data_IF_395060140137
#
_entry.id   IF_395060140137
#
_cell.length_a   1.000
_cell.length_b   1.000
_cell.length_c   1.000
_cell.angle_alpha   90.00
_cell.angle_beta   90.00
_cell.angle_gamma   90.00
#
_symmetry.space_group_name_H-M   'P 1'
#
loop_
_entity.id
_entity.type
_entity.pdbx_description
1 polymer ?
#
# COMPACT_ATOMS: atom_id res chain seq x y z
N UNK A 1 -17.48 12.10 16.00
CA UNK A 1 -17.72 10.28 17.14
C UNK A 1 -19.27 9.84 16.57
N UNK A 2 -19.45 8.88 16.01
CA UNK A 2 -20.41 8.26 16.18
C UNK A 2 -20.94 6.77 16.59
N UNK A 3 -21.30 6.69 16.90
CA UNK A 3 -22.07 5.36 17.87
C UNK A 3 -22.90 4.63 16.59
N UNK A 4 -21.92 3.46 16.19
CA UNK A 4 -22.66 2.57 15.26
C UNK A 4 -23.77 1.93 15.30
N UNK A 5 -23.56 1.22 16.70
CA UNK A 5 -24.08 0.04 17.38
C UNK A 5 -24.02 -0.21 18.46
N UNK A 6 -25.16 -0.48 19.14
CA UNK A 6 -25.24 -0.79 20.79
C UNK A 6 -26.58 -1.40 20.73
N UNK A 7 -26.31 -2.66 21.78
CA UNK A 7 -26.75 -3.04 22.17
C UNK A 7 -26.70 -3.90 23.98
N UNK A 8 -27.99 -3.94 24.68
CA UNK A 8 -28.50 -3.72 26.04
C UNK A 8 -29.51 -4.52 26.22
N UNK A 9 -28.76 -5.65 26.90
CA UNK A 9 -30.09 -6.65 27.13
C UNK A 9 -29.97 -7.13 28.60
N UNK A 10 -31.05 -6.97 29.18
CA UNK A 10 -31.07 -7.08 30.78
C UNK A 10 -32.05 -8.01 31.50
N UNK A 11 -32.06 -8.89 32.30
CA UNK A 11 -32.79 -10.33 32.94
C UNK A 11 -32.26 -10.92 34.26
N UNK A 12 -33.43 -11.08 35.04
CA UNK A 12 -32.84 -11.49 36.28
C UNK A 12 -32.75 -12.74 35.99
N UNK A 13 -31.75 -13.14 37.33
CA UNK A 13 -31.42 -14.10 37.22
C UNK A 13 -32.30 -15.34 38.50
N UNK A 14 -31.59 -16.55 38.12
CA UNK A 14 -32.52 -17.41 39.45
C UNK A 14 -32.27 -17.13 40.63
N UNK A 15 -31.27 -16.40 40.81
CA UNK A 15 -30.95 -15.94 42.33
C UNK A 15 -31.62 -14.46 43.11
N UNK A 16 -32.14 -14.23 41.48
CA UNK A 16 -33.37 -12.78 41.79
C UNK A 16 -31.93 -11.87 41.56
N UNK A 17 -30.66 -11.45 41.18
CA UNK A 17 -29.73 -10.70 40.73
C UNK A 17 -29.97 -9.80 39.07
N UNK A 18 -29.96 -8.94 39.22
CA UNK A 18 -30.28 -7.85 37.69
C UNK A 18 -28.75 -8.34 36.87
N UNK A 19 -28.41 -9.12 35.74
CA UNK A 19 -27.74 -9.51 34.83
C UNK A 19 -27.95 -8.62 34.09
N UNK A 20 -26.92 -8.28 33.24
CA UNK A 20 -26.72 -7.11 31.67
C UNK A 20 -25.87 -7.58 30.87
N UNK A 21 -26.06 -7.90 29.67
CA UNK A 21 -25.35 -8.09 28.87
C UNK A 21 -25.23 -6.50 28.46
N UNK A 22 -23.97 -6.17 27.66
CA UNK A 22 -23.57 -5.04 26.68
C UNK A 22 -22.89 -4.92 25.69
N UNK A 23 -22.84 -4.87 24.31
CA UNK A 23 -21.89 -4.04 23.60
C UNK A 23 -22.78 -3.16 23.06
N UNK A 24 -21.24 -2.16 22.89
CA UNK A 24 -21.38 -1.38 22.03
C UNK A 24 -19.85 -0.70 21.11
N UNK A 25 -19.74 -0.30 19.92
CA UNK A 25 -18.98 -0.21 19.07
C UNK A 25 -19.39 1.24 18.43
N UNK A 26 -18.27 2.27 18.66
CA UNK A 26 -18.19 3.85 18.38
C UNK A 26 -16.78 3.88 17.28
N UNK A 27 -17.46 4.28 15.91
CA UNK A 27 -16.18 4.71 14.80
C UNK A 27 -16.15 6.28 14.79
N UNK A 28 -15.01 6.39 14.52
CA UNK A 28 -13.85 7.59 14.08
C UNK A 28 -13.70 7.52 12.96
N UNK A 29 -13.98 8.76 11.78
CA UNK A 29 -13.50 8.96 10.94
C UNK A 29 -12.64 10.29 10.57
N UNK A 30 -11.97 10.72 10.43
CA UNK A 30 -10.77 11.68 9.95
C UNK A 30 -10.48 12.45 8.89
N UNK A 31 -10.69 12.92 8.11
CA UNK A 31 -10.07 13.21 6.56
C UNK A 31 -9.61 14.26 6.64
N UNK A 32 -8.58 15.05 6.49
CA UNK A 32 -7.66 16.32 6.32
C UNK A 32 -6.92 15.96 5.25
N UNK A 33 -6.98 17.11 4.65
CA UNK A 33 -5.33 17.78 3.57
C UNK A 33 -5.48 18.96 3.19
N UNK A 34 -4.85 19.17 1.65
CA UNK A 34 -4.82 19.84 0.72
C UNK A 34 -4.45 19.33 -0.70
N UNK A 35 -4.82 19.90 -1.64
CA UNK A 35 -4.69 19.93 -3.22
C UNK A 35 -3.91 21.06 -3.46
N UNK A 36 -2.83 20.70 -4.64
CA UNK A 36 -2.34 21.76 -5.01
C UNK A 36 -2.56 21.26 -6.81
N UNK A 37 -2.78 21.89 -7.86
CA UNK A 37 -2.87 21.06 -8.89
C UNK A 37 -2.34 22.67 -9.53
N UNK A 38 -1.42 22.10 -10.60
CA UNK A 38 -0.71 22.94 -11.82
C UNK A 38 -0.85 22.25 -13.46
N UNK A 39 -1.34 22.72 -14.20
CA UNK A 39 -1.19 22.81 -15.47
C UNK A 39 -0.32 22.95 -16.83
N UNK A 40 -0.27 22.49 -17.55
CA UNK A 40 0.58 23.43 -18.77
C UNK A 40 -0.08 23.28 -20.25
N UNK A 41 -0.47 24.17 -20.50
CA UNK A 41 -0.91 25.49 -20.33
C UNK A 41 -1.77 25.47 -18.63
N UNK A 42 -1.65 26.91 -18.40
CA UNK A 42 -2.30 27.30 -17.14
C UNK A 42 -3.49 27.43 -17.78
N UNK A 43 -4.46 26.78 -17.18
CA UNK A 43 -6.46 26.52 -17.41
C UNK A 43 -7.09 27.68 -17.08
N UNK A 44 -6.52 28.23 -15.90
CA UNK A 44 -6.51 29.72 -15.33
C UNK A 44 -6.59 31.21 -16.21
N UNK A 45 -5.90 31.07 -17.84
CA UNK A 45 -4.88 32.20 -18.28
C UNK A 45 -5.87 32.05 -19.57
N UNK A 46 -7.20 31.28 -20.10
CA UNK A 46 -7.81 31.25 -21.03
C UNK A 46 -9.22 32.16 -21.51
N UNK A 47 -9.55 32.55 -22.60
CA UNK A 47 -10.67 33.06 -22.75
C UNK A 47 -11.69 32.09 -22.90
N UNK A 48 -12.71 32.76 -22.89
CA UNK A 48 -14.48 31.88 -22.76
C UNK A 48 -14.83 30.79 -23.65
N UNK A 49 -14.00 30.66 -24.55
CA UNK A 49 -14.41 30.13 -25.83
C UNK A 49 -13.82 28.85 -26.03
N UNK A 50 -12.92 27.87 -25.48
CA UNK A 50 -12.55 26.98 -25.96
C UNK A 50 -11.83 26.32 -24.63
N UNK A 51 -11.96 25.23 -23.90
CA UNK A 51 -11.00 24.10 -23.07
C UNK A 51 -9.47 23.43 -23.83
N UNK A 52 -8.79 24.23 -23.78
CA UNK A 52 -7.82 23.33 -24.06
C UNK A 52 -7.30 22.36 -23.12
N UNK A 53 -7.17 21.06 -23.80
CA UNK A 53 -6.88 20.05 -23.39
C UNK A 53 -5.30 19.76 -23.04
N UNK A 54 -4.51 19.96 -21.59
CA UNK A 54 -3.63 20.31 -20.75
C UNK A 54 -2.46 18.91 -21.49
N UNK A 55 -1.39 19.31 -22.18
CA UNK A 55 0.00 18.34 -22.41
C UNK A 55 0.13 17.84 -21.08
N UNK A 56 0.53 18.38 -20.02
CA UNK A 56 0.66 18.11 -18.67
C UNK A 56 0.27 18.16 -17.62
N UNK A 57 -0.29 17.57 -16.61
CA UNK A 57 -0.39 17.79 -15.51
C UNK A 57 0.18 17.49 -14.14
N UNK A 58 0.31 18.07 -13.43
CA UNK A 58 1.31 17.93 -11.71
C UNK A 58 0.18 17.99 -11.03
N UNK A 59 -0.41 16.87 -9.90
CA UNK A 59 -1.02 16.79 -8.75
C UNK A 59 -0.20 16.67 -7.58
N UNK A 60 -0.81 17.62 -6.47
CA UNK A 60 -0.12 17.32 -5.18
C UNK A 60 -0.83 16.91 -4.35
N UNK A 61 -1.00 16.26 -3.71
CA UNK A 61 -2.10 15.97 -2.57
C UNK A 61 -1.42 15.60 -1.53
N UNK A 62 -1.61 16.62 -0.55
CA UNK A 62 -1.36 16.25 1.27
C UNK A 62 -2.85 15.58 1.77
N UNK A 63 -2.64 14.80 2.76
CA UNK A 63 -3.80 13.87 3.14
C UNK A 63 -3.31 13.02 4.45
N UNK A 64 -4.06 13.47 5.45
CA UNK A 64 -4.47 12.67 6.70
C UNK A 64 -5.63 11.91 6.90
N UNK A 65 -5.30 10.60 6.57
CA UNK A 65 -6.34 9.76 6.98
C UNK A 65 -6.40 8.91 8.06
N UNK A 66 -7.35 9.36 9.14
CA UNK A 66 -7.46 8.00 10.02
C UNK A 66 -8.70 7.77 10.66
N UNK A 67 -8.89 6.15 10.50
CA UNK A 67 -9.90 5.48 10.77
C UNK A 67 -9.55 5.21 12.67
N UNK A 68 -10.62 5.18 13.41
CA UNK A 68 -10.45 4.50 14.98
C UNK A 68 -11.61 4.03 15.00
N UNK A 69 -11.65 2.87 15.49
CA UNK A 69 -12.96 1.83 16.21
C UNK A 69 -12.71 1.45 17.45
N UNK A 70 -13.91 1.50 18.03
CA UNK A 70 -13.27 1.09 19.79
C UNK A 70 -14.92 0.22 19.35
N UNK A 71 -14.61 -1.20 20.12
CA UNK A 71 -15.67 -1.89 20.33
C UNK A 71 -15.48 -2.76 21.75
N UNK A 72 -16.90 -2.68 22.17
CA UNK A 72 -16.69 -2.67 23.88
C UNK A 72 -17.53 -4.03 24.02
N UNK A 73 -17.52 -5.12 24.97
CA UNK A 73 -18.79 -6.02 24.99
C UNK A 73 -18.43 -6.63 26.32
N UNK A 74 -19.27 -6.32 27.44
CA UNK A 74 -19.43 -6.36 28.91
C UNK A 74 -20.97 -7.94 29.09
N UNK A 75 -20.20 -8.38 30.18
CA UNK A 75 -21.44 -9.39 30.69
C UNK A 75 -21.45 -8.93 32.22
N UNK A 76 -22.33 -8.34 32.95
CA UNK A 76 -22.05 -7.97 34.57
C UNK A 76 -23.50 -8.44 35.39
N UNK A 77 -22.99 -8.62 36.58
CA UNK A 77 -24.63 -8.30 37.59
C UNK A 77 -24.68 -7.52 38.39
N UNK A 78 -25.62 -7.03 39.22
CA UNK A 78 -25.70 -6.03 39.77
C UNK A 78 -26.05 -6.99 41.29
N UNK A 79 -25.32 -6.25 42.58
CA UNK A 79 -25.49 -6.47 43.34
C UNK A 79 -26.32 -5.79 44.50
N UNK A 80 -27.53 -5.20 44.73
CA UNK A 80 -28.64 -3.85 45.48
C UNK A 80 -28.00 -3.78 46.56
N UNK A 81 -28.03 -4.75 47.11
CA UNK A 81 -27.56 -4.46 48.86
C UNK A 81 -26.43 -4.07 49.38
N UNK A 82 -25.27 -4.04 47.82
CA UNK A 82 -23.86 -3.67 48.50
C UNK A 82 -23.23 -1.95 47.02
N UNK A 83 -24.41 -2.15 46.53
CA UNK A 83 -24.15 -1.25 45.32
C UNK A 83 -23.18 -1.65 44.37
N UNK A 84 -23.17 -2.91 44.42
CA UNK A 84 -21.77 -3.23 43.59
C UNK A 84 -21.77 -3.89 42.44
N UNK A 85 -21.64 -3.79 40.94
CA UNK A 85 -21.82 -4.08 39.89
C UNK A 85 -20.44 -5.01 39.73
N UNK A 86 -20.32 -6.35 39.21
CA UNK A 86 -19.51 -7.11 39.10
C UNK A 86 -19.73 -7.48 37.66
N UNK A 87 -18.57 -7.00 36.99
CA UNK A 87 -18.24 -6.89 35.56
C UNK A 87 -16.92 -7.85 34.95
N UNK A 88 -17.59 -8.59 33.40
CA UNK A 88 -16.65 -9.38 32.98
C UNK A 88 -16.49 -8.99 31.64
N UNK A 89 -15.27 -8.44 30.78
CA UNK A 89 -15.84 -7.55 30.10
C UNK A 89 -14.14 -7.56 28.96
N UNK A 90 -14.53 -7.34 27.82
CA UNK A 90 -13.38 -7.33 26.61
C UNK A 90 -13.37 -5.54 25.76
N UNK A 91 -12.62 -4.58 25.63
CA UNK A 91 -12.47 -3.58 24.54
C UNK A 91 -11.41 -4.13 23.56
N UNK A 92 -12.22 -3.72 22.62
CA UNK A 92 -11.25 -3.82 21.17
C UNK A 92 -11.24 -2.35 20.82
N UNK A 93 -10.02 -2.21 20.35
CA UNK A 93 -9.52 -0.88 19.82
C UNK A 93 -8.72 -1.30 18.85
N UNK A 94 -9.19 -0.47 17.34
CA UNK A 94 -8.49 -0.54 16.26
C UNK A 94 -8.17 1.03 15.72
N UNK A 95 -6.59 0.88 15.37
CA UNK A 95 -6.54 2.50 14.48
C UNK A 95 -5.82 2.47 13.25
N UNK A 96 -6.27 3.19 12.17
CA UNK A 96 -5.38 3.23 11.33
C UNK A 96 -4.92 4.56 10.98
N UNK A 97 -3.93 5.09 10.84
CA UNK A 97 -3.57 6.35 10.58
C UNK A 97 -2.63 6.04 9.09
N UNK A 98 -2.78 7.18 8.37
CA UNK A 98 -2.03 7.24 7.08
C UNK A 98 -2.29 8.91 6.57
N UNK A 99 -0.92 9.33 6.75
CA UNK A 99 -0.33 10.76 6.93
C UNK A 99 0.60 10.89 6.00
N UNK A 100 -0.13 10.99 4.17
CA UNK A 100 0.92 10.73 3.14
C UNK A 100 0.65 12.32 2.62
N UNK A 101 1.88 12.83 1.52
CA UNK A 101 1.91 13.08 0.35
C UNK A 101 2.11 12.53 -0.23
N UNK A 102 1.07 12.48 -1.77
CA UNK A 102 1.20 11.89 -3.10
C UNK A 102 1.20 13.13 -4.12
N UNK A 103 2.68 13.11 -5.08
CA UNK A 103 2.69 13.63 -6.31
C UNK A 103 2.03 12.84 -7.60
N UNK A 104 1.44 12.92 -8.43
CA UNK A 104 1.18 12.33 -9.49
C UNK A 104 1.85 13.44 -10.76
N UNK A 105 2.45 12.86 -11.78
CA UNK A 105 3.29 13.92 -12.79
C UNK A 105 2.80 13.11 -14.02
N UNK A 106 1.62 13.78 -15.24
CA UNK A 106 1.01 12.50 -16.08
C UNK A 106 1.21 13.85 -17.14
N UNK A 107 2.20 13.10 -18.38
CA UNK A 107 3.02 13.14 -19.31
C UNK A 107 2.15 12.62 -20.18
N UNK A 108 1.30 13.31 -20.82
CA UNK A 108 0.20 12.84 -21.98
C UNK A 108 0.93 12.62 -23.42
N UNK A 109 1.72 13.37 -24.08
CA UNK A 109 2.73 13.44 -25.02
C UNK A 109 3.68 12.11 -25.14
N UNK A 110 4.09 12.00 -24.02
CA UNK A 110 4.94 10.74 -23.76
C UNK A 110 4.16 9.75 -23.33
N UNK A 111 2.65 9.35 -23.15
CA UNK A 111 2.20 8.13 -22.44
C UNK A 111 2.89 7.81 -20.97
N UNK A 112 3.42 8.69 -19.99
CA UNK A 112 4.09 8.37 -19.34
C UNK A 112 3.28 8.92 -17.51
N UNK A 113 2.88 7.92 -17.25
CA UNK A 113 2.49 8.40 -15.99
C UNK A 113 3.68 7.86 -14.61
N UNK A 114 3.90 9.44 -13.40
CA UNK A 114 4.87 8.99 -12.37
C UNK A 114 3.83 9.09 -11.33
N UNK A 115 4.00 8.64 -10.30
CA UNK A 115 3.54 8.69 -8.73
C UNK A 115 4.38 9.02 -7.84
N UNK A 116 4.58 9.81 -6.92
CA UNK A 116 5.36 9.77 -5.92
C UNK A 116 4.62 10.23 -4.69
N UNK A 117 4.85 8.98 -3.76
CA UNK A 117 4.52 9.00 -2.33
C UNK A 117 5.64 8.99 -0.97
N UNK A 118 5.09 10.26 -0.26
CA UNK A 118 5.86 10.47 0.95
C UNK A 118 5.63 10.63 1.84
N UNK A 119 5.87 10.20 2.97
CA UNK A 119 5.46 9.87 4.32
C UNK A 119 5.42 12.02 4.94
N UNK A 120 4.30 12.27 5.22
CA UNK A 120 3.74 13.67 5.56
C UNK A 120 5.15 14.31 6.79
N UNK A 121 5.39 13.49 7.33
CA UNK A 121 6.11 13.72 8.48
C UNK A 121 7.46 12.57 8.38
N UNK A 122 8.21 13.04 7.60
CA UNK A 122 9.90 12.40 7.05
C UNK A 122 10.54 12.23 8.51
N UNK A 123 10.48 12.82 9.74
CA UNK A 123 11.22 12.55 10.88
C UNK A 123 11.26 12.04 11.91
N UNK A 124 9.47 11.71 12.10
CA UNK A 124 9.26 11.54 12.79
C UNK A 124 8.75 9.66 12.79
N UNK A 125 8.57 8.83 13.93
CA UNK A 125 7.60 7.45 14.02
C UNK A 125 6.56 7.94 13.91
N UNK A 126 5.69 7.02 12.66
CA UNK A 126 3.88 7.77 12.51
C UNK A 126 4.11 5.98 12.42
N UNK A 127 2.90 5.70 13.76
CA UNK A 127 1.95 4.81 13.92
C UNK A 127 0.86 4.24 12.43
N UNK A 128 1.13 3.72 12.06
CA UNK A 128 0.06 3.72 11.14
C UNK A 128 -0.75 2.50 10.76
N UNK A 129 -0.90 1.74 12.09
CA UNK A 129 -1.84 0.59 12.60
C UNK A 129 -1.83 0.16 13.93
N UNK A 130 -3.12 0.42 14.41
CA UNK A 130 -3.15 -0.22 16.09
C UNK A 130 -3.98 -0.98 16.17
N UNK A 131 -3.71 -2.23 17.07
CA UNK A 131 -4.62 -3.55 16.79
C UNK A 131 -4.61 -3.78 18.57
N UNK A 132 -5.60 -3.82 19.18
CA UNK A 132 -5.90 -4.21 20.41
C UNK A 132 -7.06 -4.98 20.80
N UNK A 133 -6.86 -5.82 22.08
CA UNK A 133 -7.80 -6.57 22.35
C UNK A 133 -7.49 -6.41 24.14
N UNK A 134 -7.93 -5.84 25.46
CA UNK A 134 -8.02 -6.27 26.40
C UNK A 134 -9.20 -6.36 27.24
N UNK A 135 -9.14 -8.21 27.69
CA UNK A 135 -10.30 -8.15 28.78
C UNK A 135 -9.84 -8.13 29.75
N UNK A 136 -10.76 -7.96 30.82
CA UNK A 136 -10.85 -7.38 32.07
C UNK A 136 -12.16 -8.42 32.75
N UNK A 137 -11.88 -8.18 34.08
CA UNK A 137 -12.70 -8.13 35.01
C UNK A 137 -12.90 -7.36 36.04
N UNK A 138 -13.78 -6.39 36.76
CA UNK A 138 -13.91 -5.51 37.68
C UNK A 138 -14.90 -5.47 38.78
N UNK A 139 -14.74 -4.90 39.94
CA UNK A 139 -16.19 -4.62 40.73
C UNK A 139 -16.08 -3.25 40.58
N UNK A 140 -17.26 -2.39 40.34
CA UNK A 140 -17.11 -1.02 40.20
C UNK A 140 -18.92 -0.26 41.32
N UNK A 141 -18.50 0.21 41.87
CA UNK A 141 -19.89 0.53 42.52
C UNK A 141 -20.79 1.58 41.38
N UNK A 142 -21.85 1.36 41.38
CA UNK A 142 -22.86 1.91 40.50
C UNK A 142 -23.35 3.07 40.28
N UNK A 143 -22.39 4.37 41.26
CA UNK A 143 -22.40 5.42 41.50
C UNK A 143 -21.35 6.26 40.98
N UNK A 144 -20.03 4.89 40.80
CA UNK A 144 -19.04 5.31 39.69
C UNK A 144 -19.31 5.64 38.52
N UNK A 145 -18.56 6.73 38.17
CA UNK A 145 -18.66 7.58 36.86
C UNK A 145 -17.28 7.34 36.09
N UNK A 146 -16.43 6.73 37.06
CA UNK A 146 -15.13 6.04 36.28
C UNK A 146 -15.56 5.27 35.38
N UNK A 147 -14.56 5.42 34.00
CA UNK A 147 -14.80 4.20 33.12
C UNK A 147 -14.72 2.41 33.82
N UNK A 148 -15.15 1.24 33.48
CA UNK A 148 -15.09 0.08 34.37
C UNK A 148 -13.51 -0.16 34.05
N UNK A 149 -12.95 0.84 33.24
CA UNK A 149 -11.52 -0.09 32.57
C UNK A 149 -10.31 0.57 33.69
N UNK A 150 -10.82 1.82 34.32
CA UNK A 150 -9.93 2.28 35.16
C UNK A 150 -10.27 2.07 36.68
N UNK A 151 -11.22 1.36 36.67
CA UNK A 151 -11.77 1.08 38.39
C UNK A 151 -10.55 0.66 38.92
N UNK A 152 -10.04 0.54 40.08
CA UNK A 152 -9.24 0.36 40.74
C UNK A 152 -9.13 -0.83 40.99
N UNK A 153 -10.25 -1.98 41.48
CA UNK A 153 -10.42 -3.58 41.44
C UNK A 153 -10.44 -4.05 39.81
N UNK A 154 -9.87 -3.12 38.69
CA UNK A 154 -10.18 -3.93 37.43
C UNK A 154 -8.75 -4.68 37.63
N UNK A 155 -9.07 -6.23 36.83
CA UNK A 155 -8.13 -7.00 36.64
C UNK A 155 -7.95 -7.78 35.58
N UNK A 156 -6.98 -7.67 34.52
CA UNK A 156 -6.50 -8.40 33.71
C UNK A 156 -6.87 -9.88 33.40
N UNK A 157 -7.24 -10.11 32.03
CA UNK A 157 -7.67 -11.76 31.70
C UNK A 157 -6.57 -12.12 31.29
N UNK A 158 -5.64 -12.62 31.49
CA UNK A 158 -4.77 -13.80 31.15
C UNK A 158 -4.92 -14.77 31.06
N UNK A 159 -5.37 -15.64 29.63
CA UNK A 159 -5.10 -17.02 29.84
C UNK A 159 -3.85 -17.78 29.72
N UNK A 160 -2.82 -17.08 28.79
CA UNK A 160 -1.20 -17.62 29.22
C UNK A 160 -0.50 -16.18 29.28
N UNK A 161 0.78 -16.83 29.39
CA UNK A 161 1.55 -15.71 29.32
C UNK A 161 1.69 -15.01 27.77
N UNK A 162 2.34 -13.32 28.32
CA UNK A 162 2.24 -12.73 27.35
C UNK A 162 3.56 -12.74 26.35
N UNK A 163 3.55 -12.92 25.39
CA UNK A 163 5.04 -12.74 24.15
C UNK A 163 5.31 -11.52 23.64
N UNK A 164 6.54 -10.68 24.14
CA UNK A 164 6.68 -9.51 23.24
C UNK A 164 7.60 -9.78 22.35
N UNK A 165 8.04 -8.64 20.92
CA UNK A 165 8.84 -9.03 19.92
C UNK A 165 8.72 -7.75 19.05
N UNK A 166 9.27 -7.73 18.76
CA UNK A 166 9.78 -6.14 17.64
C UNK A 166 10.46 -6.54 16.33
N UNK A 167 10.00 -6.37 15.43
CA UNK A 167 10.77 -6.26 14.36
C UNK A 167 10.67 -5.52 13.29
N UNK A 168 11.63 -5.36 12.34
CA UNK A 168 11.77 -4.21 11.34
C UNK A 168 12.07 -5.08 10.02
N UNK A 169 10.79 -4.42 8.97
CA UNK A 169 10.62 -5.00 7.72
C UNK A 169 10.91 -4.50 6.63
N UNK A 170 11.45 -4.35 5.36
CA UNK A 170 11.68 -3.14 4.23
C UNK A 170 13.03 -3.04 4.27
N UNK A 171 13.88 -2.34 5.53
CA UNK A 171 15.04 -2.07 5.27
C UNK A 171 15.60 -1.96 4.32
N UNK A 172 16.15 -3.66 4.48
CA UNK A 172 17.12 -4.00 3.39
C UNK A 172 16.71 -3.78 2.32
N UNK A 173 15.71 -4.08 1.86
CA UNK A 173 15.38 -4.58 0.52
C UNK A 173 14.91 -3.20 0.06
N UNK A 174 13.84 -2.35 0.31
CA UNK A 174 13.67 -0.60 0.00
C UNK A 174 14.08 0.44 0.42
N UNK A 175 14.77 0.35 1.28
CA UNK A 175 15.22 1.40 2.48
C UNK A 175 13.85 2.18 3.46
N UNK A 176 13.07 1.75 3.32
CA UNK A 176 11.51 1.70 4.25
C UNK A 176 11.82 0.71 5.09
N UNK A 177 11.86 1.51 6.41
CA UNK A 177 11.65 0.38 7.66
C UNK A 177 10.06 0.55 8.22
N UNK A 178 9.90 -0.50 8.00
CA UNK A 178 7.92 -0.55 8.69
C UNK A 178 9.05 -1.62 10.85
N UNK A 179 8.27 -0.93 11.38
CA UNK A 179 8.57 -1.50 12.72
C UNK A 179 7.14 -2.62 13.21
N UNK A 180 7.06 -3.58 13.33
CA UNK A 180 6.23 -4.16 14.06
C UNK A 180 6.33 -4.99 15.02
N UNK A 181 5.49 -4.09 16.13
CA UNK A 181 5.75 -4.46 17.51
C UNK A 181 4.33 -5.48 17.95
N UNK A 182 4.65 -6.23 18.61
CA UNK A 182 3.40 -7.31 19.21
C UNK A 182 3.84 -7.63 20.48
N UNK A 183 2.52 -7.86 21.66
CA UNK A 183 2.61 -8.22 22.93
C UNK A 183 1.34 -8.78 23.08
N UNK A 184 1.23 -10.15 23.34
CA UNK A 184 0.39 -10.99 23.19
C UNK A 184 0.24 -12.40 23.66
N UNK A 185 -1.02 -13.07 24.11
CA UNK A 185 -0.73 -14.50 24.55
C UNK A 185 -1.14 -15.37 23.16
N UNK A 186 -1.77 -14.64 21.98
CA UNK A 186 -1.94 -15.69 20.93
C UNK A 186 -0.48 -15.71 20.04
N UNK A 187 -0.59 -16.61 19.10
CA UNK A 187 0.47 -16.89 18.11
C UNK A 187 0.15 -14.94 17.42
N UNK A 188 0.98 -14.48 16.82
CA UNK A 188 1.13 -13.08 15.55
C UNK A 188 -0.18 -13.58 14.69
N UNK A 189 -0.95 -12.07 14.68
CA UNK A 189 -1.31 -12.33 13.22
C UNK A 189 -0.59 -12.79 11.87
N UNK A 190 -2.09 -14.15 11.91
CA UNK A 190 -1.29 -15.03 10.50
C UNK A 190 -1.26 -14.16 9.27
N UNK A 191 -0.74 -13.88 8.71
CA UNK A 191 -1.01 -13.43 7.72
C UNK A 191 -1.31 -14.27 6.63
N UNK A 192 -1.33 -15.39 6.66
CA UNK A 192 -1.87 -16.39 5.31
C UNK A 192 -3.60 -15.71 5.69
N UNK A 193 -4.20 -15.92 7.12
CA UNK A 193 -5.44 -15.40 7.31
C UNK A 193 -5.85 -13.84 6.41
N UNK A 194 -5.00 -13.02 6.67
CA UNK A 194 -5.22 -12.16 6.05
C UNK A 194 -5.49 -12.14 4.72
N UNK A 195 -4.38 -12.52 4.14
CA UNK A 195 -4.79 -13.09 2.72
C UNK A 195 -5.62 -13.19 2.23
N UNK A 196 -6.61 -14.74 2.46
CA UNK A 196 -7.47 -15.36 2.07
C UNK A 196 -8.77 -14.52 2.69
N UNK A 197 -8.64 -14.09 3.47
CA UNK A 197 -9.49 -13.00 3.60
C UNK A 197 -9.71 -12.17 2.62
N UNK A 198 -8.82 -11.41 2.46
CA UNK A 198 -8.36 -10.12 1.09
C UNK A 198 -9.25 -11.05 -0.34
N UNK A 199 -9.02 -12.19 -0.54
CA UNK A 199 -9.85 -12.63 -1.71
C UNK A 199 -11.72 -13.09 -1.38
N UNK A 200 -11.78 -12.91 -0.29
CA UNK A 200 -13.26 -13.11 0.47
C UNK A 200 -14.33 -11.94 0.24
N UNK A 201 -13.44 -10.45 1.01
CA UNK A 201 -14.34 -9.77 1.42
C UNK A 201 -13.33 -8.23 0.94
N UNK A 202 -13.90 -7.18 1.08
CA UNK A 202 -13.13 -5.95 0.52
C UNK A 202 -11.74 -5.70 2.03
N UNK A 203 -10.41 -5.23 1.14
CA UNK A 203 -9.37 -5.22 1.78
C UNK A 203 -9.41 -4.14 3.35
N UNK A 204 -10.34 -2.95 3.58
CA UNK A 204 -10.44 -3.01 4.85
C UNK A 204 -11.70 -3.67 5.66
N UNK A 205 -12.25 -4.56 5.23
CA UNK A 205 -13.27 -5.71 5.45
C UNK A 205 -12.10 -6.88 6.31
N UNK A 206 -11.66 -7.22 5.31
CA UNK A 206 -10.29 -8.00 5.43
C UNK A 206 -9.31 -8.12 6.88
N UNK A 207 -9.09 -6.87 6.92
CA UNK A 207 -8.23 -6.15 8.20
C UNK A 207 -8.68 -6.33 9.14
N UNK A 208 -10.31 -5.76 9.10
CA UNK A 208 -11.17 -5.84 10.55
C UNK A 208 -11.63 -7.63 10.93
N UNK A 209 -11.58 -8.11 9.98
CA UNK A 209 -11.95 -9.48 10.39
C UNK A 209 -10.76 -10.18 10.30
N UNK A 210 -9.84 -10.31 10.28
CA UNK A 210 -8.55 -10.73 10.40
C UNK A 210 -8.20 -10.30 11.88
N UNK A 211 -8.12 -9.50 12.30
CA UNK A 211 -7.93 -8.57 13.71
C UNK A 211 -9.42 -9.64 14.28
N UNK A 212 -10.38 -9.64 14.07
CA UNK A 212 -11.72 -10.18 14.54
C UNK A 212 -11.56 -11.85 14.47
N UNK A 213 -11.11 -12.02 13.98
CA UNK A 213 -11.62 -13.73 13.40
C UNK A 213 -10.67 -14.50 14.60
N UNK A 214 -10.22 -14.20 15.54
CA UNK A 214 -10.14 -15.11 16.57
C UNK A 214 -11.30 -15.04 18.04
N UNK A 215 -12.12 -16.27 17.41
CA UNK A 215 -12.70 -16.64 18.44
C UNK A 215 -12.50 -16.75 20.57
N UNK A 216 -11.22 -16.90 20.03
CA UNK A 216 -10.35 -17.25 21.49
C UNK A 216 -10.33 -15.58 21.88
N UNK A 217 -10.72 -14.88 22.90
CA UNK A 217 -10.58 -13.85 24.00
C UNK A 217 -9.03 -13.70 24.58
N UNK A 218 -8.21 -13.49 23.99
CA UNK A 218 -7.32 -13.48 24.20
C UNK A 218 -6.32 -11.67 24.28
N UNK A 219 -5.77 -11.47 25.41
CA UNK A 219 -4.82 -10.16 25.39
C UNK A 219 -4.06 -10.14 23.89
N UNK A 220 -4.09 -8.94 22.91
CA UNK A 220 -2.82 -8.99 22.38
C UNK A 220 -2.89 -7.50 22.45
N UNK A 221 -1.68 -6.87 21.22
CA UNK A 221 -1.45 -5.38 21.07
C UNK A 221 -0.34 -5.41 19.61
N UNK A 222 -0.84 -5.19 18.81
CA UNK A 222 -0.06 -5.36 17.44
C UNK A 222 0.09 -3.82 16.92
N UNK A 223 0.96 -3.34 16.83
CA UNK A 223 1.53 -1.68 16.09
C UNK A 223 2.70 -1.70 14.81
N UNK A 224 1.75 -1.75 13.68
CA UNK A 224 2.69 -1.15 12.72
C UNK A 224 3.31 0.32 12.76
N UNK A 225 4.54 0.64 12.49
CA UNK A 225 5.02 2.06 12.47
C UNK A 225 5.71 2.00 11.42
N UNK A 226 5.55 3.49 10.71
CA UNK A 226 6.77 3.61 9.89
C UNK A 226 7.84 4.32 10.76
N UNK A 227 9.51 3.50 10.55
CA UNK A 227 10.14 4.00 11.40
C UNK A 227 11.20 5.30 10.69
N UNK A 228 10.91 6.55 10.95
CA UNK A 228 11.81 7.42 10.12
C UNK A 228 13.09 7.65 10.14
N UNK A 229 13.39 6.86 11.44
CA UNK A 229 15.04 7.23 11.54
C UNK A 229 16.29 5.71 10.82
N UNK A 230 14.83 4.58 10.68
CA UNK A 230 15.90 3.67 10.36
C UNK A 230 15.45 3.67 8.51
N UNK A 231 14.43 4.65 8.15
CA UNK A 231 14.27 4.38 6.64
C UNK A 231 15.27 5.33 6.02
N UNK A 232 16.26 4.49 4.94
CA UNK A 232 17.05 5.76 4.18
C UNK A 232 16.25 5.96 3.30
N UNK A 233 14.90 5.45 2.75
CA UNK A 233 14.19 6.34 1.73
C UNK A 233 13.42 6.69 2.14
N UNK A 234 12.90 7.91 1.73
CA UNK A 234 11.90 9.19 2.41
C UNK A 234 11.18 9.41 1.35
N UNK A 235 11.19 8.83 -0.06
CA UNK A 235 10.22 8.59 -0.65
C UNK A 235 10.16 7.61 -1.50
N UNK A 236 8.69 7.04 -2.06
CA UNK A 236 8.61 5.96 -3.22
C UNK A 236 8.23 6.53 -4.29
N UNK A 237 8.27 6.51 -5.68
CA UNK A 237 8.21 6.96 -6.82
C UNK A 237 7.82 5.60 -7.78
N UNK A 238 6.69 5.53 -8.22
CA UNK A 238 6.07 4.88 -9.45
C UNK A 238 6.04 5.32 -10.69
N UNK A 239 6.41 4.40 -11.57
CA UNK A 239 6.73 4.84 -12.90
C UNK A 239 5.41 3.90 -13.95
N UNK A 240 4.97 4.19 -14.97
CA UNK A 240 4.15 2.76 -15.79
C UNK A 240 4.25 3.88 -17.01
N UNK A 241 4.51 3.31 -18.20
CA UNK A 241 4.75 3.34 -19.60
C UNK A 241 4.38 2.42 -20.04
N UNK A 242 3.92 3.07 -21.42
CA UNK A 242 3.65 1.95 -22.43
C UNK A 242 3.32 2.81 -24.07
N UNK A 243 4.04 1.93 -24.65
CA UNK A 243 4.64 2.09 -26.18
C UNK A 243 4.60 1.09 -26.98
N UNK A 244 4.28 1.89 -28.01
CA UNK A 244 4.10 0.68 -29.75
C UNK A 244 4.91 0.93 -30.37
N UNK A 245 5.01 0.15 -32.08
CA UNK A 245 5.92 1.10 -32.78
C UNK A 245 5.55 1.43 -33.56
N UNK A 246 4.30 1.80 -34.22
CA UNK A 246 3.63 2.27 -34.52
C UNK A 246 3.99 3.99 -34.19
N UNK A 247 3.08 4.53 -32.90
CA UNK A 247 3.43 5.70 -32.27
C UNK A 247 5.46 6.34 -32.29
N UNK A 248 5.92 5.08 -32.61
CA UNK A 248 7.51 5.10 -32.08
C UNK A 248 7.77 5.59 -34.57
N UNK A 249 6.88 4.87 -35.19
CA UNK A 249 7.04 5.69 -36.37
C UNK A 249 6.32 6.72 -36.65
N UNK A 250 5.47 7.25 -36.27
CA UNK A 250 5.15 8.58 -36.37
C UNK A 250 6.27 9.50 -35.65
N UNK A 251 7.11 9.19 -34.47
CA UNK A 251 7.34 10.22 -33.79
C UNK A 251 8.60 10.53 -34.33
N UNK A 252 9.43 9.37 -35.20
CA UNK A 252 10.52 9.34 -35.80
C UNK A 252 10.02 10.10 -37.36
N UNK A 253 9.18 10.22 -37.97
CA UNK A 253 8.93 10.38 -39.09
C UNK A 253 8.88 12.16 -38.71
N UNK A 254 8.36 12.82 -37.75
CA UNK A 254 8.30 14.13 -37.51
C UNK A 254 9.56 14.74 -36.91
N UNK A 255 10.97 14.52 -36.83
CA UNK A 255 12.18 14.01 -36.99
C UNK A 255 13.28 14.24 -38.28
N UNK A 256 12.96 13.32 -38.43
CA UNK A 256 13.33 13.53 -39.91
C UNK A 256 13.22 14.30 -41.05
N UNK A 257 13.54 15.67 -41.17
CA UNK A 257 13.60 16.52 -41.82
C UNK A 257 14.91 17.07 -41.96
N UNK A 258 16.26 16.56 -41.65
CA UNK A 258 17.62 16.37 -41.74
C UNK A 258 18.46 15.82 -40.83
N UNK A 259 18.46 14.21 -41.83
CA UNK A 259 19.69 13.39 -41.92
C UNK A 259 19.25 11.71 -42.55
N UNK A 260 19.46 12.31 -43.77
CA UNK A 260 19.31 10.90 -44.97
C UNK A 260 20.79 10.89 -44.66
N UNK A 261 21.43 9.45 -44.19
CA UNK A 261 22.97 8.99 -44.12
C UNK A 261 23.10 8.74 -43.13
N UNK A 262 23.10 7.41 -42.10
CA UNK A 262 24.02 6.72 -41.07
C UNK A 262 23.42 5.16 -40.92
N UNK A 263 23.06 4.52 -42.10
CA UNK A 263 22.91 3.11 -41.83
C UNK A 263 24.49 2.64 -41.20
N UNK A 264 24.34 2.92 -39.90
CA UNK A 264 25.74 2.30 -39.03
C UNK A 264 25.18 1.16 -38.08
N UNK A 265 24.65 0.27 -38.87
CA UNK A 265 24.53 -1.00 -38.30
C UNK A 265 25.66 -1.48 -37.63
N UNK A 266 25.74 -0.97 -36.02
CA UNK A 266 26.42 -1.31 -35.01
C UNK A 266 25.61 -2.20 -34.04
N UNK A 267 26.35 -2.33 -32.59
CA UNK A 267 26.22 -3.59 -32.04
C UNK A 267 24.79 -4.25 -31.60
N UNK A 268 23.66 -4.04 -32.08
CA UNK A 268 22.24 -4.27 -31.99
C UNK A 268 21.77 -5.55 -32.66
N UNK A 269 22.56 -5.57 -34.07
CA UNK A 269 21.90 -7.29 -34.34
C UNK A 269 22.42 -8.46 -33.71
N UNK A 270 23.93 -8.35 -33.25
CA UNK A 270 24.24 -9.15 -32.27
C UNK A 270 23.67 -9.62 -31.17
N UNK A 271 22.92 -8.55 -30.92
CA UNK A 271 22.03 -8.85 -29.49
C UNK A 271 20.38 -8.79 -29.38
N UNK A 272 20.30 -8.68 -30.91
CA UNK A 272 18.99 -9.03 -31.23
C UNK A 272 17.93 -10.44 -30.78
N UNK A 273 18.70 -11.50 -30.07
CA UNK A 273 18.41 -12.59 -28.90
C UNK A 273 18.42 -12.29 -27.75
N UNK A 274 18.89 -10.79 -27.08
CA UNK A 274 18.51 -10.92 -25.86
C UNK A 274 17.53 -9.98 -25.07
N UNK A 275 16.94 -10.52 -24.07
CA UNK A 275 15.57 -9.62 -23.53
C UNK A 275 16.62 -8.57 -22.51
N UNK A 276 18.06 -8.44 -22.52
CA UNK A 276 18.61 -7.51 -21.62
C UNK A 276 18.65 -6.27 -22.44
N UNK A 277 18.58 -5.22 -21.69
CA UNK A 277 18.54 -3.85 -22.32
C UNK A 277 19.60 -2.71 -22.05
N UNK A 278 20.62 -2.22 -22.72
CA UNK A 278 21.87 -1.33 -22.50
C UNK A 278 21.64 -0.87 -21.14
N UNK A 279 20.43 -0.23 -20.45
CA UNK A 279 20.44 0.46 -19.16
C UNK A 279 19.22 0.08 -18.23
N UNK A 280 19.19 -0.30 -16.79
CA UNK A 280 18.04 -0.41 -15.94
C UNK A 280 17.62 1.01 -14.88
N UNK A 281 18.91 2.13 -15.55
CA UNK A 281 18.36 3.27 -15.01
C UNK A 281 17.02 4.09 -15.42
N UNK A 282 16.54 4.77 -14.49
CA UNK A 282 15.39 5.72 -14.72
C UNK A 282 15.55 6.40 -16.09
N UNK A 283 16.52 7.54 -16.33
CA UNK A 283 16.69 7.75 -17.19
C UNK A 283 17.15 7.29 -18.97
N UNK A 284 17.04 6.13 -18.75
CA UNK A 284 17.34 5.08 -19.68
C UNK A 284 15.96 4.12 -20.29
N UNK A 285 14.79 4.71 -19.42
CA UNK A 285 13.63 3.69 -20.05
C UNK A 285 13.31 4.11 -21.02
N UNK A 286 13.28 5.45 -21.87
CA UNK A 286 13.12 5.19 -23.26
C UNK A 286 13.63 4.21 -23.97
N UNK A 287 15.22 5.03 -23.86
CA UNK A 287 15.97 3.96 -25.05
C UNK A 287 15.87 2.07 -24.50
N UNK A 288 15.51 1.90 -23.39
CA UNK A 288 15.33 0.49 -22.96
C UNK A 288 14.37 0.25 -23.51
N UNK A 289 13.22 0.96 -23.67
CA UNK A 289 11.66 0.75 -24.48
C UNK A 289 12.16 0.23 -25.89
N UNK A 290 12.56 1.55 -26.63
CA UNK A 290 12.91 1.25 -27.97
C UNK A 290 13.69 0.10 -27.94
N UNK A 291 14.74 -0.10 -27.57
CA UNK A 291 15.63 -1.64 -27.42
C UNK A 291 14.64 -2.73 -27.47
N UNK A 292 13.91 -2.87 -26.84
CA UNK A 292 12.94 -4.16 -26.49
C UNK A 292 12.04 -4.07 -27.07
N UNK A 293 11.45 -2.82 -27.89
CA UNK A 293 10.40 -2.98 -29.32
C UNK A 293 11.17 -3.42 -30.44
N UNK A 294 12.28 -2.80 -30.56
CA UNK A 294 13.10 -3.28 -32.06
C UNK A 294 13.56 -5.02 -31.60
N UNK A 295 14.16 -5.54 -30.84
CA UNK A 295 14.02 -6.95 -30.43
C UNK A 295 13.38 -7.78 -30.12
N UNK A 296 12.06 -7.28 -30.43
CA UNK A 296 10.67 -7.75 -29.97
C UNK A 296 10.15 -8.44 -31.57
N UNK A 297 10.19 -6.76 -32.90
CA UNK A 297 10.24 -6.59 -33.79
C UNK A 297 11.39 -7.82 -34.72
N UNK A 298 12.59 -7.22 -34.52
CA UNK A 298 13.11 -8.16 -34.96
C UNK A 298 12.77 -9.96 -35.58
N UNK A 299 13.20 -9.40 -37.27
CA UNK A 299 13.06 -11.33 -37.56
C UNK A 299 11.55 -11.32 -37.95
N UNK A 300 10.70 -10.93 -37.97
CA UNK A 300 9.05 -10.88 -37.79
C UNK A 300 8.48 -9.83 -38.88
N UNK A 301 8.33 -10.49 -40.27
CA UNK A 301 7.60 -9.48 -40.84
C UNK A 301 6.34 -9.08 -40.44
N UNK A 302 6.26 -7.46 -41.38
CA UNK A 302 5.01 -6.91 -40.36
C UNK A 302 4.98 -6.88 -38.78
N UNK A 303 5.93 -6.66 -38.00
CA UNK A 303 5.75 -6.86 -36.84
C UNK A 303 4.56 -5.93 -36.31
N UNK A 304 3.74 -6.26 -35.18
CA UNK A 304 3.03 -5.15 -34.17
C UNK A 304 3.67 -5.70 -32.98
N UNK A 305 4.16 -4.41 -32.12
CA UNK A 305 4.86 -4.83 -31.57
C UNK A 305 4.09 -3.59 -30.24
N UNK A 306 4.59 -4.18 -28.64
CA UNK A 306 4.04 -3.06 -28.07
C UNK A 306 5.17 -3.56 -26.44
N UNK A 307 5.21 -2.41 -25.59
CA UNK A 307 6.21 -2.64 -24.55
C UNK A 307 5.02 -2.27 -23.43
N UNK A 308 5.59 -2.68 -22.00
CA UNK A 308 5.44 -1.87 -21.07
C UNK A 308 5.72 -2.00 -19.81
N UNK A 309 6.49 -0.85 -19.19
CA UNK A 309 6.93 -0.63 -18.45
C UNK A 309 6.78 -0.74 -16.36
N UNK A 310 7.17 -0.71 -15.72
CA UNK A 310 6.79 -0.53 -14.14
C UNK A 310 7.99 -0.28 -13.49
N UNK A 311 8.15 0.96 -12.76
CA UNK A 311 9.83 0.89 -12.02
C UNK A 311 9.03 1.55 -10.77
N UNK A 312 9.37 0.65 -9.59
CA UNK A 312 9.56 1.51 -8.26
C UNK A 312 10.81 2.02 -8.07
N UNK A 313 10.81 2.94 -7.42
CA UNK A 313 12.14 4.14 -6.86
C UNK A 313 11.95 4.11 -5.75
N UNK A 314 12.95 3.84 -4.28
CA UNK A 314 12.90 4.53 -3.03
C UNK A 314 13.90 5.61 -3.35
N UNK A 315 13.79 6.62 -3.12
CA UNK A 315 14.52 7.97 -3.09
C UNK A 315 15.14 7.97 -1.70
N UNK A 316 16.48 8.24 -1.21
CA UNK A 316 17.00 8.35 -0.07
C UNK A 316 18.42 8.24 -0.35
N UNK A 317 19.04 8.28 1.22
CA UNK A 317 20.41 8.41 1.12
C UNK A 317 20.87 6.94 0.61
N UNK A 318 20.19 5.68 1.17
CA UNK A 318 20.53 4.13 0.20
C UNK A 318 19.37 4.28 -1.08
N UNK A 319 19.55 4.43 -1.93
CA UNK A 319 18.23 3.89 -3.13
C UNK A 319 18.09 3.08 -3.52
N UNK A 320 16.70 2.05 -3.75
CA UNK A 320 16.52 1.16 -3.84
C UNK A 320 15.49 1.04 -5.32
N UNK A 321 15.97 0.33 -6.15
CA UNK A 321 15.70 0.59 -7.75
C UNK A 321 14.58 -0.78 -7.98
N UNK A 322 13.20 -1.17 -8.78
CA UNK A 322 12.70 -2.06 -9.45
C UNK A 322 12.38 -2.26 -10.31
N UNK A 323 12.42 -2.89 -11.45
CA UNK A 323 12.37 -2.02 -13.04
C UNK A 323 11.61 -3.68 -13.64
N UNK A 324 10.77 -3.52 -13.57
CA UNK A 324 10.29 -4.43 -14.89
C UNK A 324 9.28 -4.09 -16.32
N UNK A 325 10.37 -4.99 -17.21
CA UNK A 325 10.24 -4.43 -18.80
C UNK A 325 9.50 -5.63 -19.64
N UNK A 326 8.49 -5.56 -20.22
CA UNK A 326 7.68 -6.79 -20.77
C UNK A 326 7.21 -5.96 -22.10
N UNK A 327 7.61 -6.94 -23.34
CA UNK A 327 7.79 -6.48 -24.48
C UNK A 327 7.12 -8.05 -25.54
N UNK A 328 5.86 -7.69 -25.99
CA UNK A 328 5.43 -8.56 -27.21
C UNK A 328 4.71 -7.91 -28.74
N UNK A 329 5.26 -8.73 -29.23
CA UNK A 329 5.45 -8.76 -30.85
C UNK A 329 4.56 -9.83 -31.65
N UNK A 330 3.65 -9.68 -32.63
CA UNK A 330 3.25 -10.36 -33.56
C UNK A 330 2.60 -10.17 -34.76
N UNK A 331 2.86 -10.66 -35.74
CA UNK A 331 2.81 -10.62 -37.36
C UNK A 331 1.23 -10.68 -37.49
N UNK A 332 0.58 -10.08 -38.24
CA UNK A 332 -0.25 -10.28 -39.06
C UNK A 332 -0.13 -11.07 -40.34
N UNK A 333 0.96 -11.12 -40.94
CA UNK A 333 1.51 -11.97 -41.97
C UNK A 333 1.72 -13.03 -41.82
N UNK A 334 2.90 -13.38 -40.95
CA UNK A 334 3.02 -14.55 -40.66
C UNK A 334 2.70 -14.93 -39.06
N UNK A 335 2.28 -16.78 -38.70
CA UNK A 335 2.19 -17.03 -37.31
C UNK A 335 3.32 -16.45 -36.23
N UNK A 336 4.36 -15.70 -36.40
CA UNK A 336 5.68 -15.27 -35.67
C UNK A 336 4.76 -14.81 -34.47
N UNK A 337 5.09 -15.21 -33.77
CA UNK A 337 5.28 -14.49 -32.04
C UNK A 337 6.66 -13.97 -31.34
N UNK A 338 7.00 -12.97 -30.57
CA UNK A 338 7.73 -12.94 -29.64
C UNK A 338 7.80 -12.22 -28.73
N UNK A 339 8.05 -12.46 -27.44
CA UNK A 339 7.86 -12.53 -26.16
C UNK A 339 9.30 -12.10 -25.42
N UNK A 340 9.46 -10.57 -24.81
CA UNK A 340 10.57 -10.27 -24.28
C UNK A 340 10.47 -10.44 -22.72
N UNK A 341 10.29 -10.31 -21.78
CA UNK A 341 10.69 -9.66 -20.42
C UNK A 341 12.49 -9.32 -19.86
N UNK A 342 12.38 -8.50 -18.97
CA UNK A 342 13.18 -8.20 -18.40
C UNK A 342 12.82 -7.39 -16.88
N UNK A 343 13.63 -7.90 -15.81
CA UNK A 343 13.52 -7.37 -14.56
C UNK A 343 14.68 -7.70 -13.88
N UNK A 344 14.91 -5.71 -13.28
CA UNK A 344 16.35 -5.56 -12.74
C UNK A 344 15.50 -5.49 -10.89
N UNK A 345 16.66 -5.34 -10.17
CA UNK A 345 16.32 -5.38 -8.63
C UNK A 345 17.78 -4.67 -8.32
N UNK A 346 17.64 -3.83 -7.52
CA UNK A 346 18.94 -2.92 -7.18
C UNK A 346 18.15 -2.77 -5.56
N UNK A 347 18.72 -3.65 -4.28
CA UNK A 347 17.39 -3.53 -3.17
C UNK A 347 18.58 -2.76 -2.21
N UNK A 348 18.26 -2.05 -1.04
CA UNK A 348 19.04 -0.90 -0.30
C UNK A 348 20.04 -1.46 0.18
N UNK A 349 20.65 -2.54 0.38
CA UNK A 349 21.70 -3.31 1.02
C UNK A 349 21.85 -4.51 0.85
N UNK A 350 21.36 -5.02 -0.28
CA UNK A 350 21.84 -6.26 -0.78
C UNK A 350 22.66 -6.15 -2.59
N UNK A 351 22.89 -6.96 -2.64
CA UNK A 351 23.32 -7.59 -4.77
C UNK A 351 22.17 -7.47 -5.22
N UNK A 352 22.74 -6.76 -6.54
CA UNK A 352 21.82 -6.24 -7.24
C UNK A 352 22.18 -8.03 -8.44
N UNK A 353 20.53 -7.47 -8.59
CA UNK A 353 20.12 -9.09 -9.77
C UNK A 353 19.19 -8.56 -10.69
N UNK A 354 19.48 -9.77 -12.01
CA UNK A 354 18.70 -9.47 -13.27
C UNK A 354 18.14 -10.71 -13.72
N UNK A 355 16.87 -10.50 -14.36
CA UNK A 355 16.37 -11.75 -14.79
C UNK A 355 15.58 -11.09 -16.62
N UNK A 356 16.20 -12.39 -16.95
CA UNK A 356 15.57 -11.98 -18.63
C UNK A 356 15.05 -13.31 -19.42
N UNK A 357 14.00 -12.81 -20.03
CA UNK A 357 13.62 -13.96 -20.38
C UNK A 357 13.29 -13.78 -22.05
N UNK A 358 13.39 -14.77 -22.65
CA UNK A 358 12.64 -14.41 -24.30
C UNK A 358 11.77 -15.99 -25.19
N UNK A 359 10.82 -15.69 -24.83
CA UNK A 359 9.89 -16.57 -25.57
C UNK A 359 10.13 -16.23 -27.43
N UNK A 360 9.85 -17.18 -28.16
CA UNK A 360 9.71 -17.11 -29.35
C UNK A 360 8.66 -18.40 -30.21
N UNK A 361 7.66 -17.72 -30.83
CA UNK A 361 6.65 -19.17 -31.67
C UNK A 361 7.05 -18.84 -33.16
N UNK A 362 7.60 -19.68 -33.64
CA UNK A 362 8.25 -19.59 -35.11
C UNK A 362 7.30 -20.06 -35.81
#
# INVERSE_FOLDING_TARGET
MYNSYVVNIGFPTAMGLPFQFSYKKTNLISVGGEMKLKTHPNVADVNEHQVPVPNSANVTVEAQLLYAGKAQSKISFITPYNQQRYIAGTNRYMQVNIPIKAAADIDVQNNQVAFKLEPLNKNKEEKLLIATQHPYTTIQNILNLIPAEKEQNTKDINVRKTKEWTETYGEHSTGVAMKVHYNGEGKAIDLSTVYKSMQDHDLTTALILSANNNAEIYRHRFIVSYDAQRSSAKAIRFYASYRDNEQNRLRNSNNNNNDSNNSNNGPLEARASSAIPSSASRNGAEKRQEELLHKASSGIKDAAASVVEIMAEFEGNNNAQYVATAALSRSPADKNSKFLFFYHASPAQSSKFEVSILLKHL
#
